data_IF_387668336999
#
_entry.id   IF_387668336999
#
_cell.length_a   1.000
_cell.length_b   1.000
_cell.length_c   1.000
_cell.angle_alpha   90.00
_cell.angle_beta   90.00
_cell.angle_gamma   90.00
#
_symmetry.space_group_name_H-M   'P 1'
#
loop_
_entity.id
_entity.type
_entity.pdbx_description
1 polymer ?
#
# COMPACT_ATOMS: atom_id res chain seq x y z
N UNK A 1 -14.19 -26.87 -8.93
CA UNK A 1 -15.39 -25.84 -9.45
C UNK A 1 -14.97 -24.88 -8.96
N UNK A 2 -14.62 -23.68 -10.06
CA UNK A 2 -14.15 -23.01 -9.46
C UNK A 2 -14.76 -21.68 -9.31
N UNK A 3 -14.56 -21.69 -8.47
CA UNK A 3 -15.87 -20.50 -7.48
C UNK A 3 -15.18 -19.14 -7.87
N UNK A 4 -16.04 -18.35 -8.31
CA UNK A 4 -15.27 -16.75 -8.95
C UNK A 4 -15.58 -16.01 -7.15
N UNK A 5 -13.95 -15.78 -6.62
CA UNK A 5 -13.56 -15.53 -5.61
C UNK A 5 -14.39 -14.00 -5.66
N UNK A 6 -14.93 -13.21 -4.58
CA UNK A 6 -15.45 -11.65 -4.69
C UNK A 6 -14.83 -10.78 -4.40
N UNK A 7 -14.70 -10.35 -4.35
CA UNK A 7 -13.56 -9.05 -3.48
C UNK A 7 -14.51 -8.72 -2.14
N UNK A 8 -15.71 -8.80 -1.61
CA UNK A 8 -16.46 -8.64 -0.89
C UNK A 8 -16.35 -9.75 -0.09
N UNK A 9 -16.48 -11.15 -0.19
CA UNK A 9 -16.33 -11.87 0.50
C UNK A 9 -14.71 -11.94 1.37
N UNK A 10 -13.79 -11.21 0.68
CA UNK A 10 -12.50 -11.50 1.21
C UNK A 10 -12.62 -9.92 2.43
N UNK A 11 -12.98 -8.96 1.93
CA UNK A 11 -13.94 -7.80 3.28
C UNK A 11 -14.42 -8.09 4.30
N UNK A 12 -15.00 -9.23 4.18
CA UNK A 12 -16.43 -9.70 5.06
C UNK A 12 -14.68 -10.29 6.06
N UNK A 13 -14.09 -11.78 5.67
CA UNK A 13 -13.14 -12.16 6.24
C UNK A 13 -12.13 -11.25 6.94
N UNK A 14 -11.57 -10.35 6.10
CA UNK A 14 -10.59 -9.27 6.43
C UNK A 14 -11.18 -8.43 8.08
N UNK A 15 -12.57 -7.75 7.96
CA UNK A 15 -12.92 -7.28 8.39
C UNK A 15 -13.38 -8.21 10.27
N UNK A 16 -13.49 -9.72 10.13
CA UNK A 16 -13.58 -10.28 10.77
C UNK A 16 -12.20 -10.37 11.31
N UNK A 17 -10.90 -10.71 10.73
CA UNK A 17 -9.36 -10.50 11.29
C UNK A 17 -9.14 -9.54 12.49
N UNK A 18 -9.71 -8.41 11.62
CA UNK A 18 -9.53 -6.66 12.14
C UNK A 18 -10.45 -7.38 13.22
N UNK A 19 -11.15 -7.39 13.80
CA UNK A 19 -12.36 -7.73 14.93
C UNK A 19 -11.26 -7.87 15.98
N UNK A 20 -11.01 -9.21 15.68
CA UNK A 20 -10.61 -10.45 16.62
C UNK A 20 -9.34 -9.89 16.51
N UNK A 21 -8.64 -9.11 16.36
CA UNK A 21 -6.96 -8.85 16.71
C UNK A 21 -7.05 -7.06 17.09
N UNK A 22 -7.91 -6.34 16.91
CA UNK A 22 -8.21 -4.91 17.20
C UNK A 22 -7.07 -4.28 17.76
N UNK A 23 -6.60 -4.74 18.66
CA UNK A 23 -5.55 -4.20 19.87
C UNK A 23 -4.66 -3.95 19.14
N UNK A 24 -4.37 -4.98 18.40
CA UNK A 24 -2.44 -5.48 17.60
C UNK A 24 -2.90 -4.23 16.07
N UNK A 25 -3.90 -4.49 15.86
CA UNK A 25 -3.96 -3.40 14.86
C UNK A 25 -4.07 -1.35 15.05
N UNK A 26 -4.87 -1.31 15.58
CA UNK A 26 -5.21 -0.09 16.53
C UNK A 26 -3.66 0.31 17.10
N UNK A 27 -3.06 -0.56 17.45
CA UNK A 27 -1.09 -0.35 17.82
C UNK A 27 -0.60 0.07 17.49
N UNK A 28 -0.48 -0.75 16.27
CA UNK A 28 0.51 -0.44 14.72
C UNK A 28 -0.05 0.73 14.30
N UNK A 29 -1.16 0.94 13.78
CA UNK A 29 -1.60 2.15 12.96
C UNK A 29 -1.59 3.29 14.16
N UNK A 30 -1.42 3.53 15.43
CA UNK A 30 -0.92 4.19 15.86
C UNK A 30 0.12 4.65 15.56
N UNK A 31 1.81 3.79 16.34
CA UNK A 31 2.75 3.91 15.97
C UNK A 31 2.78 4.43 14.72
N UNK A 32 1.99 3.84 13.43
CA UNK A 32 2.29 4.52 11.99
C UNK A 32 2.23 5.99 11.92
N UNK A 33 0.63 6.55 12.70
CA UNK A 33 -0.31 7.73 12.68
C UNK A 33 1.23 8.62 13.23
N UNK A 34 1.60 8.05 14.34
CA UNK A 34 3.02 9.08 15.36
C UNK A 34 4.06 8.98 14.18
N UNK A 35 4.87 8.10 13.67
CA UNK A 35 5.43 8.31 12.70
C UNK A 35 5.55 9.23 11.30
N UNK A 36 4.34 9.27 10.82
CA UNK A 36 3.15 10.41 9.73
C UNK A 36 3.51 11.50 10.03
N UNK A 37 2.96 11.43 11.53
CA UNK A 37 2.81 13.17 12.37
C UNK A 37 4.50 13.62 12.40
N UNK A 38 5.25 13.11 13.03
CA UNK A 38 6.57 13.30 13.03
C UNK A 38 7.40 13.62 11.51
N UNK A 39 7.11 13.04 10.74
CA UNK A 39 6.85 13.23 9.05
C UNK A 39 6.97 14.85 8.55
N UNK A 40 5.30 15.11 9.06
CA UNK A 40 4.87 16.18 8.92
C UNK A 40 4.95 17.15 9.47
N UNK A 41 5.52 17.38 10.81
CA UNK A 41 6.53 17.98 11.34
C UNK A 41 7.29 18.60 10.82
N UNK A 42 8.45 17.32 10.35
CA UNK A 42 9.47 17.16 9.48
C UNK A 42 9.21 18.17 8.45
N UNK A 43 8.60 18.00 7.34
CA UNK A 43 8.28 19.10 6.28
C UNK A 43 8.05 20.50 6.32
N UNK A 44 7.55 20.80 7.88
CA UNK A 44 6.47 22.23 7.99
C UNK A 44 7.55 23.00 8.39
N UNK A 45 8.86 22.44 9.09
CA UNK A 45 10.15 22.70 9.63
C UNK A 45 11.26 22.98 8.79
N UNK A 46 11.32 22.73 7.56
CA UNK A 46 12.58 22.52 6.71
C UNK A 46 12.63 23.75 5.90
N UNK A 47 11.93 25.13 6.17
CA UNK A 47 11.55 26.40 5.83
C UNK A 47 12.70 26.89 6.78
N UNK A 48 13.05 26.90 7.78
CA UNK A 48 14.12 27.47 8.37
C UNK A 48 15.18 27.61 7.72
N UNK A 49 16.28 28.84 7.82
CA UNK A 49 17.13 29.11 7.48
C UNK A 49 18.99 28.52 8.25
N UNK A 50 18.44 27.64 9.47
CA UNK A 50 19.45 26.95 10.73
C UNK A 50 19.90 25.52 9.81
N UNK A 51 20.83 25.39 9.26
CA UNK A 51 21.33 24.56 9.01
C UNK A 51 21.33 23.27 9.95
N UNK A 52 21.44 23.47 10.93
CA UNK A 52 21.68 22.39 12.14
C UNK A 52 19.98 21.64 12.63
N UNK A 53 19.01 22.86 12.45
CA UNK A 53 17.80 22.38 12.50
C UNK A 53 17.76 20.95 10.96
N UNK A 54 17.87 21.44 9.87
CA UNK A 54 17.67 21.05 8.54
C UNK A 54 17.90 19.72 8.94
N UNK A 55 19.59 19.68 9.32
CA UNK A 55 20.16 18.16 9.82
C UNK A 55 19.64 17.31 10.87
N UNK A 56 19.30 17.54 11.51
CA UNK A 56 18.23 16.90 12.80
C UNK A 56 16.44 16.58 12.07
N UNK A 57 16.35 17.26 11.52
CA UNK A 57 14.78 17.22 10.25
C UNK A 57 15.25 16.01 9.67
N UNK A 58 16.60 15.91 8.81
CA UNK A 58 16.52 15.12 8.06
C UNK A 58 16.48 13.77 8.45
N UNK A 59 17.93 13.65 9.59
CA UNK A 59 17.53 12.26 10.58
C UNK A 59 16.02 11.91 11.23
N UNK A 60 15.64 12.92 11.68
CA UNK A 60 14.11 12.52 12.36
C UNK A 60 13.19 11.44 10.89
N UNK A 61 13.43 12.59 9.85
CA UNK A 61 12.31 11.78 8.83
C UNK A 61 12.99 10.56 8.39
N UNK A 62 14.31 10.49 7.93
CA UNK A 62 14.46 8.86 7.98
C UNK A 62 14.41 8.20 8.86
N UNK A 63 14.77 8.38 9.98
CA UNK A 63 14.50 7.83 10.78
C UNK A 63 13.01 7.05 11.12
N UNK A 64 12.38 7.87 11.09
CA UNK A 64 10.54 7.73 10.69
C UNK A 64 10.25 6.94 9.29
N UNK A 65 10.67 7.29 8.29
CA UNK A 65 10.51 6.12 7.52
C UNK A 65 11.01 4.97 7.50
N UNK A 66 12.15 4.58 8.02
CA UNK A 66 12.54 3.25 8.75
C UNK A 66 11.86 3.08 10.11
N UNK A 67 11.15 3.10 10.79
CA UNK A 67 9.92 2.48 11.34
C UNK A 67 8.97 2.58 10.98
N UNK A 68 8.46 3.25 10.12
CA UNK A 68 7.61 3.00 9.29
C UNK A 68 7.18 1.70 8.42
N UNK A 69 8.40 1.72 7.71
CA UNK A 69 8.44 0.64 6.88
C UNK A 69 8.56 -0.67 7.58
N UNK A 70 9.67 -0.43 8.75
CA UNK A 70 9.53 -1.94 9.88
C UNK A 70 8.17 -2.21 10.42
N UNK A 71 7.57 -1.02 10.90
CA UNK A 71 5.68 -1.44 11.29
C UNK A 71 5.23 -1.96 10.07
N UNK A 72 5.28 -1.41 8.89
CA UNK A 72 4.55 -2.43 7.42
C UNK A 72 4.62 -4.07 7.13
N UNK A 73 6.45 -3.83 7.32
CA UNK A 73 6.74 -5.61 7.31
C UNK A 73 6.45 -6.27 8.65
N UNK A 74 6.75 -6.00 9.82
CA UNK A 74 6.13 -6.66 10.84
C UNK A 74 4.09 -6.88 11.22
N UNK A 75 3.69 -5.86 10.25
CA UNK A 75 2.08 -5.99 10.38
C UNK A 75 1.51 -7.36 9.26
N UNK A 76 3.25 -7.22 8.17
CA UNK A 76 2.88 -8.26 6.75
C UNK A 76 2.77 -9.44 7.36
N UNK A 77 4.03 -9.64 8.56
CA UNK A 77 4.39 -10.89 9.06
C UNK A 77 3.46 -11.33 10.07
N UNK A 78 3.14 -10.51 10.88
CA UNK A 78 1.71 -11.12 11.76
C UNK A 78 0.77 -11.50 11.30
N UNK A 79 0.11 -11.10 10.35
CA UNK A 79 -0.76 -11.72 9.62
C UNK A 79 -0.80 -12.65 8.47
N UNK A 80 0.15 -12.99 8.23
CA UNK A 80 0.94 -14.11 7.49
C UNK A 80 0.89 -15.09 8.62
N UNK A 81 1.16 -14.93 10.09
CA UNK A 81 1.41 -15.96 11.02
C UNK A 81 -0.15 -16.26 11.37
N UNK A 82 -0.65 -15.09 11.31
CA UNK A 82 -2.40 -15.62 11.89
C UNK A 82 -2.94 -16.16 11.36
N UNK A 83 -2.98 -16.16 9.40
CA UNK A 83 -3.29 -17.34 8.23
C UNK A 83 -2.67 -18.39 8.55
N UNK A 84 -1.35 -18.43 9.28
CA UNK A 84 -0.60 -19.98 9.17
C UNK A 84 -1.41 -20.46 10.58
N UNK A 85 -2.08 -20.25 10.80
CA UNK A 85 -2.11 -20.44 12.94
C UNK A 85 -0.72 -20.70 13.68
N UNK A 86 0.10 -19.60 13.66
CA UNK A 86 1.04 -19.71 14.22
C UNK A 86 0.81 -18.06 15.30
N UNK A 87 1.10 -18.78 16.41
CA UNK A 87 1.32 -17.72 17.79
C UNK A 87 2.39 -17.00 17.77
N UNK A 88 2.43 -15.72 17.26
CA UNK A 88 3.41 -14.75 17.99
C UNK A 88 3.03 -14.04 18.06
N UNK A 89 4.07 -13.05 18.74
CA UNK A 89 4.16 -11.89 19.42
C UNK A 89 4.57 -11.16 18.40
N UNK A 90 3.97 -9.71 18.37
CA UNK A 90 4.49 -8.68 17.42
C UNK A 90 5.58 -7.76 17.57
N UNK A 91 6.58 -7.85 18.76
CA UNK A 91 7.62 -7.59 19.06
C UNK A 91 8.61 -8.77 18.41
N UNK A 92 8.10 -10.11 17.87
CA UNK A 92 9.35 -11.08 16.87
C UNK A 92 9.02 -10.68 16.17
N UNK A 93 7.63 -10.18 15.43
CA UNK A 93 7.34 -9.85 14.39
C UNK A 93 8.17 -8.68 13.76
N UNK A 94 8.31 -7.77 14.69
CA UNK A 94 9.44 -6.18 14.25
C UNK A 94 10.74 -6.56 14.28
N UNK A 95 11.22 -7.91 15.22
CA UNK A 95 12.45 -8.34 14.84
C UNK A 95 12.72 -8.83 13.69
N UNK A 96 11.86 -9.48 13.44
CA UNK A 96 12.28 -10.50 12.23
C UNK A 96 11.93 -9.41 10.98
N UNK A 97 11.13 -8.31 11.09
CA UNK A 97 10.96 -7.44 9.84
C UNK A 97 12.21 -6.80 9.39
N UNK A 98 13.17 -6.16 10.04
CA UNK A 98 14.85 -6.29 10.33
C UNK A 98 15.18 -6.86 8.72
N UNK A 99 15.19 -8.25 8.57
CA UNK A 99 15.92 -9.41 7.64
C UNK A 99 15.01 -9.02 6.33
N UNK A 100 14.19 -8.59 6.19
CA UNK A 100 12.88 -8.33 4.62
C UNK A 100 12.92 -6.68 4.17
N UNK A 101 13.86 -5.71 5.47
CA UNK A 101 13.65 -4.55 5.37
C UNK A 101 14.44 -4.10 4.19
N UNK A 102 15.66 -4.09 3.27
CA UNK A 102 16.10 -3.55 2.39
C UNK A 102 15.11 -4.14 1.16
N UNK A 103 14.93 -5.68 0.90
CA UNK A 103 14.61 -6.20 -0.36
C UNK A 103 12.98 -5.09 -0.16
N UNK A 104 12.01 -5.27 0.78
CA UNK A 104 11.25 -4.38 0.69
C UNK A 104 11.02 -2.91 0.21
N UNK A 105 12.17 -2.45 0.99
CA UNK A 105 12.34 -0.62 0.66
C UNK A 105 12.67 -0.66 -0.91
N UNK A 106 13.87 -1.63 -1.64
CA UNK A 106 14.01 -1.18 -2.80
C UNK A 106 12.60 -2.10 -4.05
N UNK A 107 11.90 -2.55 -3.61
CA UNK A 107 11.41 -2.89 -4.50
C UNK A 107 10.33 -2.43 -4.58
N UNK A 108 9.79 -1.35 -2.88
CA UNK A 108 8.74 -0.44 -3.47
C UNK A 108 9.45 0.94 -3.70
N UNK A 109 10.40 1.26 -4.05
CA UNK A 109 11.24 2.70 -4.06
C UNK A 109 10.75 1.77 -6.07
N UNK A 110 11.53 0.96 -6.24
CA UNK A 110 10.58 0.31 -7.94
C UNK A 110 10.02 0.52 -8.73
N UNK A 111 8.85 0.27 -7.82
CA UNK A 111 7.43 0.43 -8.63
C UNK A 111 6.90 1.39 -8.16
N UNK A 112 7.36 2.70 -7.24
CA UNK A 112 7.07 4.12 -7.36
C UNK A 112 7.88 4.73 -8.65
N UNK A 113 8.85 4.43 -8.62
CA UNK A 113 9.50 5.28 -10.13
C UNK A 113 8.89 4.87 -10.95
N UNK A 114 8.51 3.35 -11.70
CA UNK A 114 7.92 2.98 -12.00
C UNK A 114 6.65 3.70 -12.44
N UNK A 115 5.98 3.71 -11.72
CA UNK A 115 4.10 4.28 -11.37
C UNK A 115 4.49 5.75 -12.06
N UNK A 116 5.45 6.14 -10.78
CA UNK A 116 5.94 8.06 -10.77
C UNK A 116 6.32 8.49 -12.00
N UNK A 117 6.85 7.95 -12.70
CA UNK A 117 7.73 8.00 -14.14
C UNK A 117 6.10 8.72 -15.49
N UNK A 118 5.44 8.04 -14.97
CA UNK A 118 4.24 7.86 -15.71
C UNK A 118 3.74 9.06 -15.53
N UNK A 119 3.24 9.43 -14.27
CA UNK A 119 2.93 10.73 -13.56
C UNK A 119 3.72 11.92 -14.03
N UNK A 120 4.74 11.68 -13.90
CA UNK A 120 5.20 12.90 -14.50
C UNK A 120 4.78 13.47 -15.71
N UNK A 121 4.95 12.83 -16.54
CA UNK A 121 4.26 12.74 -17.67
C UNK A 121 3.46 13.51 -18.33
N UNK A 122 2.29 13.39 -17.22
CA UNK A 122 0.94 13.67 -17.10
C UNK A 122 0.95 15.48 -16.99
N UNK A 123 2.03 15.33 -15.47
CA UNK A 123 2.17 16.83 -15.09
C UNK A 123 2.83 17.55 -16.10
N UNK A 124 4.04 17.18 -16.99
CA UNK A 124 5.09 17.71 -18.08
C UNK A 124 3.72 18.39 -18.64
N UNK A 125 2.68 17.49 -19.16
CA UNK A 125 1.85 18.05 -20.21
C UNK A 125 1.03 19.08 -19.70
N UNK A 126 0.50 19.33 -18.77
CA UNK A 126 -0.23 20.44 -18.14
C UNK A 126 1.05 21.22 -17.87
N UNK A 127 2.13 21.56 -18.02
CA UNK A 127 2.70 22.44 -17.29
C UNK A 127 3.10 23.33 -18.22
N UNK A 128 3.57 22.44 -20.23
CA UNK A 128 3.51 22.93 -21.52
C UNK A 128 2.18 23.71 -22.12
N UNK A 129 1.38 23.83 -21.11
CA UNK A 129 0.41 24.66 -21.55
C UNK A 129 -0.26 23.72 -23.10
N UNK A 130 -0.11 22.89 -22.79
CA UNK A 130 -0.95 21.95 -24.10
C UNK A 130 -1.88 21.94 -24.60
N UNK A 131 -2.76 22.27 -25.78
CA UNK A 131 -4.09 21.96 -26.06
C UNK A 131 -4.62 20.87 -24.84
N UNK A 132 -6.00 21.61 -24.44
CA UNK A 132 -6.82 20.81 -23.62
C UNK A 132 -6.99 19.17 -24.13
N UNK A 133 -7.00 19.02 -25.43
CA UNK A 133 -7.43 17.43 -26.03
C UNK A 133 -6.20 16.52 -25.91
N UNK A 134 -4.86 17.67 -26.20
CA UNK A 134 -3.60 16.51 -25.91
C UNK A 134 -3.56 16.70 -24.31
N UNK A 135 -3.73 17.11 -23.50
CA UNK A 135 -3.60 16.86 -21.62
C UNK A 135 -5.06 15.74 -21.43
N UNK A 136 -5.91 15.77 -22.13
CA UNK A 136 -6.55 14.84 -21.82
C UNK A 136 -6.45 12.96 -22.21
N UNK A 137 -5.39 13.39 -23.38
CA UNK A 137 -5.12 12.36 -24.26
C UNK A 137 -3.82 11.54 -23.33
N UNK A 138 -2.92 12.42 -22.97
CA UNK A 138 -1.54 12.04 -22.00
C UNK A 138 -2.23 11.52 -20.98
N UNK A 139 -3.16 12.39 -20.43
CA UNK A 139 -3.77 11.72 -18.98
C UNK A 139 -4.37 10.55 -19.09
N UNK A 140 -4.73 10.39 -20.12
CA UNK A 140 -5.55 8.70 -20.67
C UNK A 140 -4.52 7.71 -20.80
N UNK A 141 -3.22 8.23 -21.72
CA UNK A 141 -2.29 7.28 -21.97
C UNK A 141 -1.38 7.09 -20.64
N UNK A 142 -0.61 7.76 -20.00
CA UNK A 142 -0.24 7.76 -18.79
C UNK A 142 -0.71 7.17 -17.71
N UNK A 143 -1.68 8.29 -17.10
CA UNK A 143 -2.89 7.79 -16.02
C UNK A 143 -3.30 5.44 -16.20
N UNK A 144 -3.61 5.46 -17.21
CA UNK A 144 -4.04 4.00 -18.15
C UNK A 144 -2.35 3.25 -17.83
N UNK A 145 -1.33 3.67 -18.07
CA UNK A 145 -0.05 2.97 -17.75
C UNK A 145 0.02 2.73 -16.75
N UNK A 146 -0.09 3.97 -15.86
CA UNK A 146 0.46 3.57 -14.39
C UNK A 146 -0.75 2.98 -13.81
N UNK A 147 -1.87 2.78 -14.27
CA UNK A 147 -2.74 1.62 -13.39
C UNK A 147 -2.69 0.47 -13.96
N UNK A 148 -2.22 0.10 -15.40
CA UNK A 148 -1.49 -0.67 -15.72
C UNK A 148 -0.25 -1.97 -14.68
N UNK A 149 0.28 -1.00 -14.43
CA UNK A 149 1.44 -0.66 -13.56
C UNK A 149 1.22 -1.66 -12.50
N UNK A 150 0.61 -0.51 -11.87
CA UNK A 150 0.19 -1.22 -10.62
C UNK A 150 -0.80 -2.67 -10.39
N UNK A 151 -1.97 -3.03 -11.25
CA UNK A 151 -2.55 -3.33 -11.86
C UNK A 151 -1.77 -4.98 -11.67
N UNK A 152 -0.45 -4.94 -12.54
CA UNK A 152 0.21 -6.06 -12.59
C UNK A 152 1.14 -6.33 -11.26
N UNK A 153 2.03 -5.52 -10.86
CA UNK A 153 3.46 -5.42 -9.73
C UNK A 153 2.82 -4.76 -8.54
N UNK A 154 1.55 -4.34 -8.24
CA UNK A 154 1.31 -4.18 -6.94
C UNK A 154 1.33 -5.03 -6.15
N UNK A 155 1.60 -6.51 -5.85
CA UNK A 155 2.18 -7.11 -5.46
C UNK A 155 3.40 -7.38 -5.10
N UNK A 156 4.28 -7.11 -5.97
CA UNK A 156 5.37 -6.92 -5.44
C UNK A 156 6.26 -6.63 -4.59
N UNK A 157 6.12 -5.77 -3.43
CA UNK A 157 6.54 -5.68 -2.05
C UNK A 157 5.97 -6.58 -1.68
N UNK A 158 4.93 -7.37 -1.40
CA UNK A 158 4.31 -8.52 -0.54
C UNK A 158 4.92 -9.51 -1.13
N UNK A 159 5.16 -10.07 -2.33
CA UNK A 159 6.27 -10.98 -2.73
C UNK A 159 7.78 -11.23 -1.80
N UNK A 160 7.98 -9.85 -1.70
CA UNK A 160 9.93 -9.56 -0.89
C UNK A 160 9.95 -10.14 0.46
N UNK A 161 8.56 -10.09 0.78
CA UNK A 161 8.42 -10.37 2.52
C UNK A 161 7.68 -12.06 2.45
N UNK A 162 7.15 -11.97 1.79
CA UNK A 162 6.31 -13.34 2.05
C UNK A 162 6.55 -14.25 0.68
N UNK A 163 7.86 -13.71 0.09
CA UNK A 163 8.06 -15.19 -0.79
C UNK A 163 9.48 -14.94 -1.30
N UNK A 164 10.23 -14.24 0.09
CA UNK A 164 11.68 -14.29 -0.29
C UNK A 164 13.21 -14.91 -1.07
N UNK A 165 12.34 -16.12 -1.25
CA UNK A 165 13.44 -17.08 -2.38
C UNK A 165 13.08 -16.65 -3.56
N UNK A 166 11.73 -16.11 -4.12
CA UNK A 166 11.27 -15.94 -5.62
C UNK A 166 12.67 -15.19 -6.17
N UNK A 167 12.70 -15.28 -7.50
CA UNK A 167 14.07 -14.98 -8.65
C UNK A 167 13.86 -13.70 -8.90
N UNK A 168 12.73 -12.99 -8.81
CA UNK A 168 12.02 -11.48 -9.14
C UNK A 168 10.74 -11.27 -8.68
N UNK A 169 10.67 -10.00 -7.44
CA UNK A 169 9.70 -9.71 -7.12
C UNK A 169 8.30 -9.77 -8.32
N UNK A 170 8.69 -8.87 -8.93
CA UNK A 170 7.82 -8.77 -10.03
C UNK A 170 7.30 -9.77 -11.24
N UNK A 171 7.89 -10.72 -11.52
CA UNK A 171 7.42 -11.30 -12.23
C UNK A 171 6.56 -12.50 -11.62
N UNK A 172 6.85 -12.88 -9.95
CA UNK A 172 5.82 -13.29 -9.56
C UNK A 172 4.22 -12.76 -8.96
N UNK A 173 4.72 -10.97 -8.62
CA UNK A 173 3.75 -10.57 -8.49
C UNK A 173 2.87 -10.41 -10.08
N UNK A 174 3.44 -10.64 -11.40
CA UNK A 174 2.56 -10.91 -12.45
C UNK A 174 1.98 -12.23 -12.57
N UNK A 175 2.45 -13.37 -12.17
CA UNK A 175 2.32 -14.64 -12.30
C UNK A 175 0.85 -14.52 -11.53
N UNK A 176 1.07 -14.15 -10.18
CA UNK A 176 -0.25 -14.10 -8.91
C UNK A 176 -1.35 -13.29 -9.26
N UNK A 177 -1.18 -12.28 -10.61
CA UNK A 177 -2.48 -11.84 -11.16
C UNK A 177 -3.07 -12.82 -12.29
N UNK A 178 -2.17 -13.19 -12.94
CA UNK A 178 -2.79 -14.32 -13.96
C UNK A 178 -4.17 -15.37 -12.79
N UNK A 179 -3.45 -15.51 -12.27
CA UNK A 179 -4.37 -17.07 -11.64
C UNK A 179 -6.35 -16.05 -11.41
N UNK A 180 -6.47 -14.83 -10.33
CA UNK A 180 -7.69 -14.39 -10.51
C UNK A 180 -7.67 -13.13 -11.25
N UNK A 181 -7.27 -12.09 -12.27
CA UNK A 181 -7.27 -11.40 -12.69
C UNK A 181 -8.65 -9.78 -12.79
N UNK A 182 -10.02 -10.85 -12.00
CA UNK A 182 -11.34 -10.16 -12.05
C UNK A 182 -10.92 -9.60 -10.62
N UNK A 183 -10.08 -10.16 -9.52
CA UNK A 183 -9.65 -10.11 -8.41
C UNK A 183 -8.86 -8.82 -8.22
N UNK A 184 -7.91 -8.53 -8.44
CA UNK A 184 -6.96 -7.82 -8.83
C UNK A 184 -7.42 -7.10 -9.22
N UNK A 185 -8.32 -6.63 -10.55
CA UNK A 185 -9.04 -5.36 -11.44
C UNK A 185 -9.99 -4.49 -9.94
N UNK A 186 -10.80 -5.47 -9.12
CA UNK A 186 -11.67 -5.44 -7.93
C UNK A 186 -11.03 -4.50 -7.16
N UNK A 187 -9.86 -5.13 -6.32
CA UNK A 187 -8.99 -4.35 -5.98
C UNK A 187 -8.41 -2.98 -5.81
N UNK A 188 -7.77 -3.01 -7.34
CA UNK A 188 -7.15 -1.92 -7.87
C UNK A 188 -8.13 -0.75 -7.50
N UNK A 189 -9.40 -0.75 -8.12
CA UNK A 189 -10.35 -0.28 -8.55
C UNK A 189 -10.84 0.69 -6.57
N UNK A 190 -11.32 -0.77 -5.78
CA UNK A 190 -11.60 -0.34 -4.55
C UNK A 190 -10.35 0.77 -3.90
N UNK A 191 -9.11 0.80 -3.88
CA UNK A 191 -8.27 1.36 -4.07
C UNK A 191 -7.97 2.94 -4.26
N UNK A 192 -8.66 2.92 -6.00
CA UNK A 192 -8.73 4.51 -6.39
C UNK A 192 -10.15 4.93 -5.73
N UNK A 193 -11.12 4.65 -5.51
CA UNK A 193 -12.09 4.60 -4.73
C UNK A 193 -11.90 5.42 -3.62
N UNK A 194 -11.45 4.65 -2.81
CA UNK A 194 -10.82 4.83 -1.25
C UNK A 194 -10.48 6.54 -1.41
N UNK A 195 -9.23 6.55 -2.64
CA UNK A 195 -8.41 7.38 -2.72
C UNK A 195 -8.95 8.54 -3.40
N UNK A 196 -9.98 8.92 -4.20
CA UNK A 196 -10.88 9.60 -4.18
C UNK A 196 -11.76 10.09 -3.43
N UNK A 197 -12.10 9.34 -2.25
CA UNK A 197 -13.13 9.17 -1.08
C UNK A 197 -12.19 10.42 -0.54
N UNK A 198 -11.10 10.63 -0.10
CA UNK A 198 -9.72 10.58 0.72
C UNK A 198 -9.65 12.39 -0.22
N UNK A 199 -9.54 12.48 -1.54
CA UNK A 199 -9.52 13.45 -2.23
C UNK A 199 -10.62 14.15 -1.87
N UNK A 200 -11.63 13.91 -1.96
CA UNK A 200 -13.10 14.66 -2.24
C UNK A 200 -13.71 14.83 -0.54
N UNK A 201 -13.09 14.34 0.44
CA UNK A 201 -13.50 14.93 1.59
C UNK A 201 -12.37 16.08 2.24
N UNK A 202 -10.91 16.02 1.49
CA UNK A 202 -10.02 17.29 1.85
C UNK A 202 -10.66 18.58 0.96
N UNK A 203 -11.94 18.09 -0.16
CA UNK A 203 -12.25 19.42 -0.65
C UNK A 203 -13.58 19.99 -0.12
N UNK A 204 -14.08 19.10 0.15
CA UNK A 204 -15.54 19.11 1.14
C UNK A 204 -15.00 20.04 2.36
N UNK A 205 -14.18 19.40 2.78
CA UNK A 205 -13.89 20.12 4.28
C UNK A 205 -12.93 21.56 4.07
N UNK A 206 -12.71 21.61 2.61
CA UNK A 206 -11.64 23.50 2.22
C UNK A 206 -12.94 24.49 2.52
N UNK A 207 -13.84 24.66 2.12
CA UNK A 207 -15.05 25.34 2.22
C UNK A 207 -14.94 26.24 3.85
N UNK A 208 -14.28 27.71 3.83
CA UNK A 208 -14.62 29.07 4.46
C UNK A 208 -13.98 29.09 6.00
N UNK A 209 -13.33 27.96 6.89
CA UNK A 209 -13.05 28.10 7.80
C UNK A 209 -11.47 27.83 8.17
N UNK A 210 -10.32 28.52 7.97
CA UNK A 210 -9.29 28.10 7.99
C UNK A 210 -8.26 27.31 9.40
N UNK A 211 -9.47 27.60 10.23
CA UNK A 211 -8.68 27.26 12.09
C UNK A 211 -9.23 25.75 12.27
N UNK A 212 -10.59 25.36 11.72
CA UNK A 212 -11.43 24.31 12.06
C UNK A 212 -10.96 23.24 11.26
N UNK A 213 -10.63 24.05 9.76
CA UNK A 213 -10.46 22.80 9.06
C UNK A 213 -9.31 22.18 9.08
N UNK A 214 -8.16 22.72 9.91
CA UNK A 214 -7.29 22.04 10.01
C UNK A 214 -7.30 20.86 11.28
N UNK A 215 -7.98 20.93 12.08
CA UNK A 215 -8.56 19.82 13.68
C UNK A 215 -8.71 18.82 12.30
N UNK A 216 -10.04 19.38 11.34
CA UNK A 216 -10.93 18.31 11.37
C UNK A 216 -10.18 17.53 9.95
N UNK A 217 -9.68 18.09 9.64
CA UNK A 217 -8.84 16.91 8.45
C UNK A 217 -7.53 16.85 9.04
N UNK A 218 -6.73 16.98 10.20
CA UNK A 218 -5.90 16.02 10.97
C UNK A 218 -6.75 14.83 11.37
N UNK A 219 -8.02 15.08 12.14
CA UNK A 219 -8.30 13.90 12.80
C UNK A 219 -8.80 12.54 11.78
N UNK A 220 -9.66 13.41 10.86
CA UNK A 220 -9.87 12.22 9.57
C UNK A 220 -8.60 12.46 8.54
N UNK A 221 -7.56 12.31 8.81
CA UNK A 221 -6.56 11.43 8.10
C UNK A 221 -6.09 10.71 9.13
N UNK A 222 -5.70 11.07 10.28
CA UNK A 222 -5.67 9.96 11.92
C UNK A 222 -6.88 8.86 11.58
N UNK A 223 -8.10 9.29 11.16
CA UNK A 223 -9.08 8.06 11.56
C UNK A 223 -8.61 7.46 10.49
N UNK A 224 -7.88 7.71 9.31
CA UNK A 224 -8.17 6.81 7.65
C UNK A 224 -6.65 6.04 8.51
N UNK A 225 -6.12 6.69 9.03
CA UNK A 225 -4.65 6.05 8.93
C UNK A 225 -5.02 4.96 10.31
N UNK A 226 -5.90 5.28 10.95
CA UNK A 226 -5.92 4.38 12.35
C UNK A 226 -6.95 2.78 11.89
N UNK A 227 -7.87 3.10 11.24
CA UNK A 227 -8.87 2.08 10.68
C UNK A 227 -8.60 1.56 9.55
N UNK A 228 -8.63 3.15 8.35
CA UNK A 228 -8.97 2.38 7.06
C UNK A 228 -7.49 1.65 6.56
N UNK A 229 -6.62 2.37 6.67
CA UNK A 229 -5.15 1.75 6.32
C UNK A 229 -4.77 0.24 6.79
N UNK A 230 -4.87 -0.10 8.16
CA UNK A 230 -4.30 -1.21 8.50
C UNK A 230 -5.68 -2.48 7.58
N UNK A 231 -7.15 -2.15 7.83
CA UNK A 231 -8.38 -2.33 6.64
C UNK A 231 -7.71 -3.33 5.81
N UNK A 232 -7.19 -2.33 5.14
CA UNK A 232 -6.92 -2.61 3.58
C UNK A 232 -5.59 -3.24 3.35
N UNK A 233 -4.46 -2.76 4.47
CA UNK A 233 -3.18 -3.71 4.46
C UNK A 233 -3.66 -4.88 4.52
N UNK A 234 -4.62 -5.78 5.54
CA UNK A 234 -5.37 -6.78 6.00
C UNK A 234 -6.35 -7.47 4.76
N UNK A 235 -7.39 -6.55 3.51
CA UNK A 235 -7.91 -7.03 2.61
C UNK A 235 -6.96 -7.20 1.32
N UNK A 236 -5.74 -6.48 1.43
CA UNK A 236 -4.25 -6.70 0.34
C UNK A 236 -3.39 -7.86 0.72
N UNK A 237 -3.48 -7.93 1.50
CA UNK A 237 -3.33 -9.72 2.23
C UNK A 237 -3.73 -10.43 1.58
N UNK A 238 -4.99 -10.81 2.25
CA UNK A 238 -5.74 -11.62 1.51
C UNK A 238 -6.44 -12.07 0.14
N UNK A 239 -6.24 -10.32 -0.34
CA UNK A 239 -6.18 -11.08 -1.98
C UNK A 239 -5.15 -11.76 -2.58
N UNK A 240 -3.67 -11.28 -1.38
CA UNK A 240 -2.43 -12.20 -2.05
C UNK A 240 -2.67 -13.86 -1.53
N UNK A 241 -2.60 -14.09 -0.77
CA UNK A 241 -3.07 -15.36 -0.27
C UNK A 241 -4.35 -16.33 -1.35
N UNK A 242 -5.46 -15.51 -1.29
CA UNK A 242 -6.15 -16.17 -2.37
C UNK A 242 -5.38 -16.40 -3.88
N UNK A 243 -4.62 -15.33 -4.27
CA UNK A 243 -3.82 -15.17 -5.55
C UNK A 243 -2.84 -16.65 -5.23
N UNK A 244 -2.29 -16.95 -4.70
CA UNK A 244 -0.90 -17.79 -3.95
C UNK A 244 -1.77 -19.30 -4.46
N UNK A 245 -2.59 -19.37 -3.44
CA UNK A 245 -3.36 -20.77 -2.99
C UNK A 245 -4.09 -21.18 -4.77
N UNK A 246 -4.71 -20.32 -5.10
CA UNK A 246 -5.62 -20.21 -6.96
C UNK A 246 -4.24 -20.75 -7.49
N UNK A 247 -3.17 -19.84 -7.99
CA UNK A 247 -2.06 -20.68 -8.46
C UNK A 247 -1.47 -21.80 -8.73
N UNK A 248 -1.44 -22.11 -7.17
CA UNK A 248 -0.62 -23.31 -6.99
C UNK A 248 -1.66 -24.44 -6.93
N UNK A 249 -3.09 -24.56 -7.30
CA UNK A 249 -4.02 -25.38 -7.57
C UNK A 249 -3.98 -25.43 -9.25
N UNK A 250 -3.93 -24.75 -10.05
CA UNK A 250 -3.85 -24.67 -10.78
C UNK A 250 -2.30 -24.94 -12.21
N UNK A 251 -1.29 -24.70 -10.95
CA UNK A 251 -0.16 -25.86 -11.51
C UNK A 251 -0.34 -26.91 -11.33
N UNK A 252 -0.71 -27.81 -10.07
CA UNK A 252 -0.94 -29.35 -10.01
C UNK A 252 -2.01 -29.31 -11.00
N UNK A 253 -3.66 -29.39 -11.46
CA UNK A 253 -3.72 -29.44 -12.17
C UNK A 253 -3.63 -30.02 -13.64
N UNK A 254 -2.26 -28.68 -14.00
CA UNK A 254 -2.20 -29.02 -15.29
C UNK A 254 -0.91 -30.28 -15.40
N UNK A 255 -0.25 -30.54 -14.35
CA UNK A 255 0.73 -31.02 -14.22
C UNK A 255 -0.18 -32.80 -14.53
N UNK A 256 -1.23 -32.82 -13.33
CA UNK A 256 -2.00 -34.70 -13.71
C UNK A 256 -2.98 -34.21 -14.72
N UNK A 257 -2.78 -33.18 -16.11
CA UNK A 257 -3.74 -33.59 -17.28
C UNK A 257 -2.66 -33.91 -18.47
N UNK A 258 -1.26 -33.79 -18.27
CA UNK A 258 -0.48 -34.03 -18.86
C UNK A 258 0.13 -35.46 -18.86
N UNK A 259 -0.28 -36.31 -17.80
CA UNK A 259 0.21 -38.01 -17.86
C UNK A 259 -1.14 -38.90 -18.34
#
# INVERSE_FOLDING_TARGET
MNTKLKIFVIIEEAIDLFKSNYKLFLTISFLGAVCSLLISLGNQLVNTDDFINAVVLVLVVIFSIYFSFRLQIALIIAVNNRFQKFETDFQECYKTAGSYFWSYVFTSIALALLVGLSIVFIFFSISMEANPLVIALCSLLFGGLALLLLYYFNFAPLVSVLNPEASSNFSKSKELVKSQPRLVLSMVVLGVIVQILLYLSKDLLGGNSFVMNMEVSYVLEFMVDLVIAPLFTIVYMMVYYKLQETAYEQENLTDTATE
#
